data_IF_015913721009
#
_entry.id   IF_015913721009
#
_cell.length_a   1.000
_cell.length_b   1.000
_cell.length_c   1.000
_cell.angle_alpha   90.00
_cell.angle_beta   90.00
_cell.angle_gamma   90.00
#
_symmetry.space_group_name_H-M   'P 1'
#
loop_
_entity.id
_entity.type
_entity.pdbx_description
1 polymer ?
#
# COMPACT_ATOMS: atom_id res chain seq x y z
N UNK A 1 -10.42 13.99 6.11
CA UNK A 1 -9.77 14.89 5.00
C UNK A 1 -9.60 13.80 3.80
N UNK A 2 -10.79 14.13 2.97
CA UNK A 2 -10.05 13.32 1.75
C UNK A 2 -8.78 13.86 0.57
N UNK A 3 -8.03 14.52 1.05
CA UNK A 3 -7.08 14.79 -0.19
C UNK A 3 -5.51 14.89 0.34
N UNK A 4 -5.18 13.65 1.76
CA UNK A 4 -3.90 13.37 2.16
C UNK A 4 -3.25 12.85 0.91
N UNK A 5 -2.02 12.72 0.49
CA UNK A 5 -1.53 12.23 -0.12
C UNK A 5 -0.88 10.92 0.22
N UNK A 6 -0.77 10.11 -1.12
CA UNK A 6 -1.28 8.73 -0.37
C UNK A 6 0.31 8.35 0.16
N UNK A 7 1.03 9.04 -0.42
CA UNK A 7 2.53 8.74 0.75
C UNK A 7 2.71 9.01 2.09
N UNK A 8 1.42 9.83 2.47
CA UNK A 8 1.98 10.08 3.63
C UNK A 8 1.02 9.34 4.74
N UNK A 9 0.44 8.37 4.71
CA UNK A 9 -0.44 7.19 4.85
C UNK A 9 0.62 6.02 4.93
N UNK A 10 0.75 5.40 6.81
CA UNK A 10 1.03 4.42 6.78
C UNK A 10 1.08 3.20 5.92
N UNK A 11 1.87 2.38 6.40
CA UNK A 11 1.40 0.55 5.43
C UNK A 11 0.30 0.04 6.13
N UNK A 12 0.39 0.18 7.97
CA UNK A 12 -1.36 -0.88 7.85
C UNK A 12 -2.14 0.11 7.71
N UNK A 13 -2.27 1.58 7.18
CA UNK A 13 -3.43 2.17 6.90
C UNK A 13 -3.64 1.95 5.77
N UNK A 14 -2.86 1.76 4.46
CA UNK A 14 -3.02 1.24 3.12
C UNK A 14 -3.29 0.10 3.16
N UNK A 15 -3.02 -0.65 3.84
CA UNK A 15 -3.61 -2.05 3.75
C UNK A 15 -4.68 -2.31 4.26
N UNK A 16 -5.44 -1.79 5.24
CA UNK A 16 -6.77 -1.78 5.38
C UNK A 16 -7.42 -1.18 4.43
N UNK A 17 -6.94 0.16 3.62
CA UNK A 17 -7.96 0.82 2.55
C UNK A 17 -7.88 -0.28 1.44
N UNK A 18 -7.17 -0.67 1.53
CA UNK A 18 -6.44 -1.69 0.38
C UNK A 18 -7.78 -3.26 0.42
N UNK A 19 -7.92 -3.12 1.83
CA UNK A 19 -8.56 -4.86 2.09
C UNK A 19 -10.40 -3.58 1.53
N UNK A 20 -10.79 -2.64 1.98
CA UNK A 20 -11.81 -1.90 2.01
C UNK A 20 -12.22 -2.11 0.60
N UNK A 21 -11.48 -1.20 -0.50
CA UNK A 21 -11.47 -1.93 -2.18
C UNK A 21 -11.74 -2.97 -2.78
N UNK A 22 -10.70 -3.76 -2.31
CA UNK A 22 -10.93 -5.24 -2.44
C UNK A 22 -12.44 -5.90 -2.68
N UNK A 23 -12.53 -5.35 -0.97
CA UNK A 23 -14.65 -5.76 -0.76
C UNK A 23 -15.61 -5.44 -1.45
N UNK A 24 -15.12 -3.60 -1.76
CA UNK A 24 -15.71 -3.26 -2.79
C UNK A 24 -16.31 -3.91 -4.34
N UNK A 25 -14.81 -3.88 -4.68
CA UNK A 25 -14.38 -4.53 -6.20
C UNK A 25 -15.12 -6.14 -6.50
N UNK A 26 -15.70 -6.82 -5.08
CA UNK A 26 -15.81 -7.92 -5.25
C UNK A 26 -17.51 -8.01 -5.35
N UNK A 27 -18.27 -6.58 -4.70
CA UNK A 27 -19.10 -6.46 -4.80
C UNK A 27 -19.85 -6.84 -5.81
N UNK A 28 -21.65 -7.16 -6.47
CA UNK A 28 -21.86 -7.61 -7.25
C UNK A 28 -22.66 -6.37 -8.22
N UNK A 29 -22.97 -5.40 -7.48
CA UNK A 29 -22.80 -4.08 -8.61
C UNK A 29 -22.18 -2.66 -7.86
N UNK A 30 -21.05 -2.82 -8.58
CA UNK A 30 -20.25 -1.65 -8.81
C UNK A 30 -20.07 -0.97 -9.18
N UNK A 31 -20.71 0.23 -9.53
CA UNK A 31 -20.72 1.26 -10.88
C UNK A 31 -19.18 1.15 -11.49
N UNK A 32 -18.83 1.17 -12.92
CA UNK A 32 -17.69 1.32 -13.33
C UNK A 32 -17.28 2.64 -13.61
N UNK A 33 -17.54 3.45 -12.96
CA UNK A 33 -16.79 4.65 -13.00
C UNK A 33 -16.32 4.77 -11.53
N UNK A 34 -16.92 4.29 -10.73
CA UNK A 34 -16.51 4.18 -9.09
C UNK A 34 -15.28 3.14 -9.40
N UNK A 35 -15.61 1.83 -9.92
CA UNK A 35 -14.30 0.68 -10.00
C UNK A 35 -13.22 1.27 -10.43
N UNK A 36 -13.27 1.81 -11.52
CA UNK A 36 -12.09 2.46 -12.11
C UNK A 36 -11.34 3.44 -11.10
N UNK A 37 -11.94 4.23 -10.45
CA UNK A 37 -11.40 5.29 -9.55
C UNK A 37 -10.92 4.47 -8.26
N UNK A 38 -11.51 3.28 -8.05
CA UNK A 38 -10.99 2.73 -6.78
C UNK A 38 -9.58 1.49 -7.39
N UNK A 39 -9.59 1.15 -8.70
CA UNK A 39 -8.69 0.75 -8.67
C UNK A 39 -7.11 1.70 -9.02
N UNK A 40 -7.08 2.92 -9.40
CA UNK A 40 -6.58 3.84 -9.40
C UNK A 40 -5.92 4.17 -7.98
N UNK A 41 -6.28 3.99 -7.37
CA UNK A 41 -6.49 3.85 -5.75
C UNK A 41 -5.85 3.33 -5.17
N UNK A 42 -6.36 2.02 -5.33
CA UNK A 42 -5.58 0.46 -5.31
C UNK A 42 -4.35 0.62 -5.54
N UNK A 43 -3.70 0.84 -6.80
CA UNK A 43 -2.68 0.98 -7.57
C UNK A 43 -1.71 2.06 -6.66
N UNK A 44 -2.43 3.10 -6.33
CA UNK A 44 -1.65 3.77 -5.28
C UNK A 44 -0.99 3.57 -3.97
N UNK A 45 -1.64 2.61 -3.19
CA UNK A 45 -1.52 1.92 -2.31
C UNK A 45 -0.80 0.60 -2.35
N UNK A 46 -0.99 0.03 -3.50
CA UNK A 46 0.17 -1.24 -3.31
C UNK A 46 1.62 -0.75 -3.72
N UNK A 47 2.17 0.45 -4.49
CA UNK A 47 2.92 0.93 -4.85
C UNK A 47 3.36 1.67 -3.32
N UNK A 48 2.95 2.00 -2.51
CA UNK A 48 3.30 2.43 -1.29
C UNK A 48 3.97 1.28 -0.26
N UNK A 49 2.65 0.33 -0.54
CA UNK A 49 3.26 -0.39 0.62
C UNK A 49 4.64 -1.11 -0.23
N UNK A 50 4.81 -1.20 -1.32
CA UNK A 50 5.79 -2.46 -2.08
C UNK A 50 7.04 -1.12 -1.76
N UNK A 51 7.01 -0.06 -1.89
CA UNK A 51 8.37 1.00 -1.37
C UNK A 51 8.59 0.74 -0.24
N UNK A 52 7.89 0.80 0.85
CA UNK A 52 7.64 0.48 2.02
C UNK A 52 8.34 -0.86 2.84
N UNK A 53 7.81 -1.91 2.35
CA UNK A 53 8.90 -3.20 2.38
C UNK A 53 9.99 -2.99 1.64
N UNK A 54 10.60 -2.48 0.64
CA UNK A 54 11.55 -2.79 -0.18
C UNK A 54 12.55 -2.06 1.03
N UNK A 55 12.31 -0.62 1.42
CA UNK A 55 12.78 0.13 2.80
C UNK A 55 13.03 -0.73 3.52
N UNK A 56 12.19 -1.37 4.03
CA UNK A 56 12.60 -2.14 5.49
C UNK A 56 13.21 -3.22 5.20
N UNK A 57 13.33 -3.76 3.88
CA UNK A 57 14.19 -4.85 3.17
C UNK A 57 15.61 -4.82 3.44
N UNK A 58 15.77 -3.40 2.46
CA UNK A 58 17.26 -3.22 2.88
C UNK A 58 17.49 -2.14 4.33
N UNK A 59 17.12 -1.95 4.92
CA UNK A 59 17.34 -1.33 6.72
C UNK A 59 17.75 -2.77 7.26
N UNK A 60 17.01 -4.34 6.71
CA UNK A 60 17.26 -5.66 7.43
C UNK A 60 18.63 -6.24 6.98
N UNK A 61 18.97 -6.02 5.63
CA UNK A 61 20.01 -6.04 5.37
C UNK A 61 21.11 -5.65 5.60
N UNK A 62 21.34 -4.08 6.03
CA UNK A 62 22.25 -2.96 6.16
C UNK A 62 23.00 -3.39 8.00
N UNK A 63 22.02 -4.22 8.47
CA UNK A 63 21.73 -4.31 9.95
C UNK A 63 22.54 -5.42 9.58
N UNK A 64 22.03 -6.85 9.26
CA UNK A 64 22.98 -7.99 8.84
C UNK A 64 24.18 -8.19 8.26
N UNK A 65 24.47 -7.43 7.27
CA UNK A 65 25.79 -6.85 7.11
C UNK A 65 26.56 -6.70 8.01
N UNK A 66 26.32 -5.53 9.12
CA UNK A 66 26.77 -4.75 10.13
C UNK A 66 27.21 -6.03 11.06
N UNK A 67 26.48 -6.92 11.43
CA UNK A 67 26.44 -7.75 12.36
C UNK A 67 27.93 -9.45 11.71
N UNK A 68 27.16 -9.33 10.22
CA UNK A 68 28.55 -9.74 9.95
C UNK A 68 30.06 -9.41 9.19
N UNK A 69 30.19 -8.18 9.66
CA UNK A 69 31.74 -7.79 9.76
C UNK A 69 31.79 -7.93 11.39
N UNK A 70 31.07 -7.73 11.79
CA UNK A 70 31.74 -7.59 13.53
C UNK A 70 32.39 -8.77 14.07
#
# INVERSE_FOLDING_TARGET
>A
MSGEPTNKIGYATALEELQDILSELEAESVDVDILATRVERADGLIRLCRDRLEAARLKVEQVVDALDDA
#
